data_IF_245701608586
#
_entry.id   IF_245701608586
#
_cell.length_a   1.000
_cell.length_b   1.000
_cell.length_c   1.000
_cell.angle_alpha   90.00
_cell.angle_beta   90.00
_cell.angle_gamma   90.00
#
_symmetry.space_group_name_H-M   'P 1'
#
loop_
_entity.id
_entity.type
_entity.pdbx_description
1 polymer ?
#
# COMPACT_ATOMS: atom_id res chain seq x y z
N UNK A 1 6.13 17.20 9.65
CA UNK A 1 5.27 16.47 9.11
C UNK A 1 4.49 17.66 8.04
N UNK A 2 4.79 18.63 8.29
CA UNK A 2 3.96 19.14 7.07
C UNK A 2 5.14 19.77 6.11
N UNK A 3 6.19 20.51 6.80
CA UNK A 3 7.49 20.69 6.37
C UNK A 3 8.12 19.30 5.35
N UNK A 4 8.07 18.38 5.17
CA UNK A 4 8.28 16.80 4.34
C UNK A 4 6.96 16.56 3.33
N UNK A 5 6.27 17.44 3.51
CA UNK A 5 4.75 17.22 2.41
C UNK A 5 3.57 16.27 2.92
N UNK A 6 4.01 15.84 4.40
CA UNK A 6 3.26 14.90 5.02
C UNK A 6 1.88 16.13 5.45
N UNK A 7 0.41 15.79 5.14
CA UNK A 7 -0.92 15.95 5.72
C UNK A 7 -0.80 14.83 7.01
N UNK A 8 -0.45 15.19 8.73
CA UNK A 8 -0.90 14.02 9.45
C UNK A 8 -2.10 14.98 10.57
N UNK A 9 -3.01 14.01 10.73
CA UNK A 9 -3.89 14.87 12.13
C UNK A 9 -3.16 14.79 13.75
N UNK A 10 -3.72 15.70 13.75
CA UNK A 10 -2.89 15.64 15.84
C UNK A 10 -3.02 14.49 16.63
N UNK A 11 -4.21 13.77 16.16
CA UNK A 11 -4.17 12.42 17.21
C UNK A 11 -3.41 11.40 15.97
N UNK A 12 -3.46 11.32 14.72
CA UNK A 12 -2.04 10.71 14.20
C UNK A 12 -0.92 10.57 14.67
N UNK A 13 -0.79 12.10 14.89
CA UNK A 13 0.91 12.20 15.42
C UNK A 13 0.50 11.90 16.97
N UNK A 14 -0.14 12.32 17.61
CA UNK A 14 -0.03 11.64 19.11
C UNK A 14 0.03 9.89 19.45
N UNK A 15 -0.67 9.72 18.73
CA UNK A 15 -0.47 8.25 18.42
C UNK A 15 0.71 7.40 17.84
N UNK A 16 1.75 8.24 17.25
CA UNK A 16 2.86 8.06 16.39
C UNK A 16 3.71 8.54 17.65
N UNK A 17 3.50 9.70 18.31
CA UNK A 17 4.65 9.65 19.36
C UNK A 17 4.15 8.82 20.29
N UNK A 18 3.27 7.66 20.75
CA UNK A 18 3.01 7.40 22.07
C UNK A 18 3.52 5.72 21.97
N UNK A 19 3.75 5.45 20.28
CA UNK A 19 4.07 4.19 19.71
C UNK A 19 5.69 4.43 19.51
N UNK A 20 6.53 5.23 19.87
CA UNK A 20 7.58 5.57 19.47
C UNK A 20 8.55 6.08 20.88
N UNK A 21 7.61 6.72 21.46
CA UNK A 21 8.65 7.34 22.75
C UNK A 21 8.75 6.43 24.34
N UNK A 22 9.79 5.55 23.97
CA UNK A 22 10.40 4.45 24.47
C UNK A 22 11.00 4.92 25.84
N UNK A 23 11.23 5.84 25.69
CA UNK A 23 11.85 6.59 27.21
C UNK A 23 11.04 7.29 28.48
N UNK A 24 9.69 7.53 27.15
CA UNK A 24 8.33 8.24 28.39
C UNK A 24 8.66 9.59 28.30
N UNK A 25 9.87 9.97 27.78
CA UNK A 25 9.70 11.82 27.97
C UNK A 25 8.53 12.59 27.50
N UNK A 26 8.12 12.02 26.22
CA UNK A 26 6.85 12.71 25.94
C UNK A 26 7.31 13.75 24.92
N UNK A 27 8.36 13.34 23.98
CA UNK A 27 8.51 13.98 23.25
C UNK A 27 9.52 12.95 22.25
N UNK A 28 9.43 13.17 21.02
CA UNK A 28 10.73 12.20 20.00
C UNK A 28 11.61 12.98 20.21
N UNK A 29 12.76 12.13 20.49
CA UNK A 29 14.30 12.86 20.45
C UNK A 29 14.98 12.35 18.92
N UNK A 30 16.13 12.54 18.42
CA UNK A 30 16.85 12.18 16.77
C UNK A 30 16.91 10.56 16.15
N UNK A 31 17.00 9.96 17.42
CA UNK A 31 16.56 8.61 17.22
C UNK A 31 15.74 7.67 17.24
N UNK A 32 14.46 8.47 18.15
CA UNK A 32 12.94 8.22 17.97
C UNK A 32 12.48 8.49 16.80
N UNK A 33 13.10 9.50 16.37
CA UNK A 33 12.78 10.47 14.81
C UNK A 33 13.14 9.52 14.09
N UNK A 34 14.38 9.17 13.61
CA UNK A 34 14.98 8.34 12.49
C UNK A 34 14.17 7.49 12.37
N UNK A 35 13.74 6.58 13.57
CA UNK A 35 13.04 5.40 13.53
C UNK A 35 11.57 5.29 13.47
N UNK A 36 11.16 6.53 13.71
CA UNK A 36 9.47 6.50 12.94
C UNK A 36 9.59 6.63 11.47
N UNK A 37 10.35 8.03 11.38
CA UNK A 37 10.39 8.10 9.68
C UNK A 37 10.94 6.56 8.62
N UNK A 38 11.73 5.56 9.35
CA UNK A 38 11.97 5.08 8.88
C UNK A 38 11.06 3.89 9.05
N UNK A 39 10.45 3.25 9.90
CA UNK A 39 9.81 2.76 10.46
C UNK A 39 8.42 2.48 10.22
N UNK A 40 7.39 3.73 10.77
CA UNK A 40 5.94 3.96 10.38
C UNK A 40 6.08 5.15 9.74
N UNK A 41 6.74 5.63 9.26
CA UNK A 41 6.27 6.57 8.12
C UNK A 41 6.75 5.97 6.07
N UNK A 42 7.99 4.87 6.26
CA UNK A 42 7.85 4.42 5.58
C UNK A 42 6.89 3.30 5.38
N UNK A 43 6.49 2.89 5.67
CA UNK A 43 5.01 1.67 5.80
C UNK A 43 4.23 2.68 5.53
N UNK A 44 3.79 3.64 6.23
CA UNK A 44 1.69 4.16 5.84
C UNK A 44 2.49 4.89 4.17
N UNK A 45 3.17 5.83 3.79
CA UNK A 45 3.61 5.99 2.85
C UNK A 45 3.26 4.70 1.50
N UNK A 46 4.09 3.38 1.58
CA UNK A 46 4.45 2.79 1.29
C UNK A 46 2.45 1.63 0.81
N UNK A 47 1.73 1.72 2.26
CA UNK A 47 0.43 1.52 2.02
C UNK A 47 -0.84 2.50 1.36
N UNK A 48 -0.31 4.20 1.93
CA UNK A 48 -1.20 5.15 0.72
C UNK A 48 -0.96 5.24 -0.46
N UNK A 49 0.22 4.85 -0.92
CA UNK A 49 0.93 4.67 -2.33
C UNK A 49 0.18 3.24 -2.51
N UNK A 50 0.59 1.92 -2.09
CA UNK A 50 -0.61 1.22 -2.92
C UNK A 50 -1.80 1.35 -3.06
N UNK A 51 -2.94 2.06 -1.86
CA UNK A 51 -4.14 1.88 -1.89
C UNK A 51 -4.53 3.45 -3.41
N UNK A 52 -3.50 4.03 -3.51
CA UNK A 52 -3.59 4.92 -4.79
C UNK A 52 -3.73 4.07 -6.02
N UNK A 53 -2.48 3.67 -6.27
CA UNK A 53 -2.26 2.28 -6.79
C UNK A 53 -3.39 1.25 -7.33
N UNK A 54 -3.79 0.87 -5.76
CA UNK A 54 -5.42 -0.38 -6.22
C UNK A 54 -6.76 0.78 -7.14
N UNK A 55 -6.84 1.85 -6.62
CA UNK A 55 -7.95 3.12 -7.01
C UNK A 55 -7.63 3.10 -8.20
N UNK A 56 -6.55 3.41 -8.87
CA UNK A 56 -6.12 3.00 -10.35
C UNK A 56 -6.46 1.90 -11.00
N UNK A 57 -6.18 0.99 -10.85
CA UNK A 57 -6.33 0.02 -11.22
C UNK A 57 -8.02 -0.75 -11.29
N UNK A 58 -8.80 -0.29 -10.05
CA UNK A 58 -10.04 -0.80 -9.76
C UNK A 58 -11.26 0.37 -10.49
N UNK A 59 -11.17 0.61 -11.66
CA UNK A 59 -11.45 1.45 -12.88
C UNK A 59 -13.57 1.62 -12.92
N UNK A 60 -13.88 0.33 -12.06
CA UNK A 60 -15.28 0.18 -11.72
C UNK A 60 -15.69 0.74 -10.49
N UNK A 61 -15.11 0.51 -9.71
CA UNK A 61 -14.83 1.20 -8.17
C UNK A 61 -15.56 0.35 -7.32
N UNK A 62 -15.98 -1.29 -7.74
CA UNK A 62 -16.16 -2.01 -7.11
C UNK A 62 -15.61 -2.30 -5.93
N UNK A 63 -14.09 -1.96 -5.77
CA UNK A 63 -13.19 -1.79 -4.10
C UNK A 63 -12.41 -3.33 -4.61
N UNK A 64 -12.53 -3.77 -5.68
CA UNK A 64 -11.54 -4.85 -6.37
C UNK A 64 -10.91 -4.74 -7.45
N UNK A 65 -10.18 -5.59 -7.67
CA UNK A 65 -9.65 -5.74 -8.58
C UNK A 65 -9.58 -7.08 -9.39
N UNK A 66 -10.39 -6.72 -10.81
CA UNK A 66 -11.03 -8.20 -11.67
C UNK A 66 -10.15 -8.19 -12.84
N UNK A 67 -10.02 -9.17 -13.76
CA UNK A 67 -9.14 -9.50 -14.86
C UNK A 67 -9.23 -8.36 -16.04
N UNK A 68 -9.84 -7.99 -15.84
CA UNK A 68 -10.56 -6.99 -17.03
C UNK A 68 -9.88 -5.67 -16.95
N UNK A 69 -9.89 -5.52 -15.17
CA UNK A 69 -9.37 -4.00 -15.00
C UNK A 69 -7.56 -4.51 -15.19
N UNK A 70 -7.11 -5.41 -14.43
CA UNK A 70 -6.29 -5.52 -14.60
C UNK A 70 -5.04 -5.30 -16.85
N UNK A 71 -6.41 -6.26 -17.48
CA UNK A 71 -6.13 -5.96 -18.97
C UNK A 71 -6.44 -4.96 -19.26
N UNK A 72 -6.84 -3.96 -19.13
CA UNK A 72 -7.23 -2.46 -19.29
C UNK A 72 -5.87 -1.58 -19.19
N UNK A 73 -5.32 -1.75 -17.76
CA UNK A 73 -4.51 -1.24 -17.40
C UNK A 73 -3.00 -1.44 -17.86
N UNK A 74 -3.01 -3.01 -18.40
CA UNK A 74 -2.15 -3.10 -19.13
C UNK A 74 -2.01 -2.42 -20.77
N UNK A 75 -3.06 -2.14 -21.69
CA UNK A 75 -3.15 -1.39 -22.82
C UNK A 75 -3.06 0.08 -23.09
N UNK A 76 -3.71 0.32 -21.47
CA UNK A 76 -2.81 1.87 -21.03
C UNK A 76 -1.71 2.18 -20.95
N UNK A 77 -0.84 1.35 -20.29
CA UNK A 77 0.76 0.99 -20.28
C UNK A 77 1.39 0.98 -21.54
N UNK A 78 0.75 0.44 -22.28
CA UNK A 78 1.24 -0.25 -23.56
C UNK A 78 2.22 -1.37 -23.53
N UNK A 79 1.94 -2.07 -22.09
CA UNK A 79 1.99 -3.80 -22.08
C UNK A 79 1.36 -4.46 -22.60
N UNK A 80 1.51 -5.89 -22.84
CA UNK A 80 0.13 -7.16 -24.09
C UNK A 80 0.53 -7.57 -22.69
N UNK A 81 -0.10 -8.20 -21.65
CA UNK A 81 -0.61 -9.56 -21.00
C UNK A 81 -1.36 -10.42 -21.77
N UNK A 82 -1.10 -11.53 -21.97
CA UNK A 82 -1.87 -12.67 -22.51
C UNK A 82 -2.93 -12.67 -21.23
N UNK A 83 -4.09 -13.37 -21.12
CA UNK A 83 -5.31 -13.59 -20.66
C UNK A 83 -4.80 -14.93 -19.65
N UNK A 84 -3.95 -15.80 -19.98
CA UNK A 84 -3.08 -16.60 -19.21
C UNK A 84 -2.36 -16.20 -18.32
N UNK A 85 -1.47 -14.95 -18.61
CA UNK A 85 -0.79 -14.08 -17.58
C UNK A 85 -1.53 -13.64 -16.39
N UNK A 86 -2.75 -13.10 -17.17
CA UNK A 86 -2.94 -12.21 -15.98
C UNK A 86 -4.22 -13.33 -15.17
N UNK A 87 -4.62 -14.47 -15.60
CA UNK A 87 -4.99 -15.01 -14.58
C UNK A 87 -4.29 -15.85 -13.40
N UNK A 88 -2.78 -15.94 -13.96
CA UNK A 88 -1.90 -16.70 -13.37
C UNK A 88 -1.72 -15.19 -11.84
N UNK A 89 -1.67 -14.38 -12.59
CA UNK A 89 -1.42 -13.16 -11.43
C UNK A 89 -2.29 -13.03 -10.94
N UNK A 90 -3.93 -12.95 -11.18
CA UNK A 90 -4.84 -13.43 -10.44
C UNK A 90 -4.79 -14.43 -9.34
N UNK A 91 -4.41 -15.17 -9.28
CA UNK A 91 -4.71 -16.93 -8.72
C UNK A 91 -3.74 -16.86 -7.80
N UNK A 92 -2.21 -16.23 -7.98
CA UNK A 92 -0.93 -15.79 -7.62
C UNK A 92 -1.78 -14.71 -5.95
N UNK A 93 -2.23 -13.65 -6.31
CA UNK A 93 -2.89 -12.98 -5.46
C UNK A 93 -4.21 -12.82 -4.82
N UNK A 94 -5.09 -13.70 -4.89
CA UNK A 94 -6.40 -14.13 -4.89
C UNK A 94 -6.13 -14.88 -3.69
N UNK A 95 -6.35 -15.54 -2.60
CA UNK A 95 -6.19 -16.24 -0.99
C UNK A 95 -7.55 -16.98 -1.02
N UNK A 96 -8.54 -15.87 -1.24
CA UNK A 96 -10.50 -16.32 -0.76
C UNK A 96 -11.12 -17.26 -1.70
N UNK A 97 -10.30 -17.10 -2.90
CA UNK A 97 -10.90 -18.00 -4.15
C UNK A 97 -11.95 -17.20 -5.38
N UNK A 98 -12.40 -15.89 -4.98
CA UNK A 98 -13.72 -15.19 -5.24
C UNK A 98 -12.94 -14.84 -7.06
N UNK A 99 -11.80 -15.10 -7.42
CA UNK A 99 -11.72 -15.17 -8.87
C UNK A 99 -11.06 -13.06 -8.98
N UNK A 100 -11.03 -12.63 -7.77
CA UNK A 100 -11.21 -10.87 -7.73
C UNK A 100 -9.81 -11.15 -6.94
N UNK A 101 -9.30 -9.29 -6.82
CA UNK A 101 -8.32 -9.06 -6.11
C UNK A 101 -8.43 -8.33 -5.38
N UNK A 102 -8.71 -8.23 -3.49
CA UNK A 102 -9.06 -7.19 -2.41
C UNK A 102 -8.26 -6.40 -1.99
N UNK A 103 -8.00 -5.48 -1.54
CA UNK A 103 -7.39 -4.88 -1.39
C UNK A 103 -6.13 -4.99 -0.21
N UNK A 104 -6.73 -5.54 0.83
CA UNK A 104 -5.92 -7.07 1.52
C UNK A 104 -4.91 -7.71 1.09
N UNK A 105 -5.38 -8.18 -0.22
CA UNK A 105 -4.43 -9.29 -0.65
C UNK A 105 -3.50 -8.71 -2.03
N UNK A 106 -4.24 -7.48 -2.11
CA UNK A 106 -2.95 -6.53 -3.57
C UNK A 106 -1.85 -6.02 -2.48
N UNK A 107 -2.16 -5.40 -1.24
CA UNK A 107 -1.20 -4.98 -0.82
C UNK A 107 0.00 -6.21 -0.15
N UNK A 108 -0.80 -7.58 0.56
CA UNK A 108 -0.12 -8.52 0.28
C UNK A 108 1.16 -8.91 -0.38
N UNK A 109 0.38 -9.45 -1.79
CA UNK A 109 0.99 -9.56 -3.28
C UNK A 109 2.12 -8.55 -3.21
N UNK A 110 2.14 -7.18 -3.12
CA UNK A 110 3.09 -6.33 -3.08
C UNK A 110 4.15 -6.17 -2.10
N UNK A 111 3.68 -6.09 -0.82
CA UNK A 111 5.00 -6.58 0.36
C UNK A 111 5.65 -7.52 -0.42
N UNK A 112 5.35 -9.06 -0.51
CA UNK A 112 6.27 -10.20 -1.18
C UNK A 112 7.16 -9.52 -2.52
N UNK A 113 6.45 -8.89 -3.29
CA UNK A 113 6.99 -8.64 -4.77
C UNK A 113 8.03 -7.63 -4.15
N UNK A 114 8.15 -6.16 -3.35
CA UNK A 114 8.78 -5.42 -3.10
C UNK A 114 10.16 -5.96 -1.92
N UNK A 115 9.82 -7.19 -1.58
CA UNK A 115 10.97 -7.52 -0.57
C UNK A 115 12.32 -8.58 -1.41
N UNK A 116 12.21 -8.50 -2.63
CA UNK A 116 13.71 -8.78 -3.65
C UNK A 116 14.01 -7.47 -3.87
#
# INVERSE_FOLDING_TARGET
MRALGFEMTEEQIRQMIADVDKDGSGTIDFDEFAYMMTAKIGERDSREELTRAFREIDQDKNGKISAADIQRMARELGESFSAEEIYEMIDEADRNGDGEVDPDEFLKMMKRTSLY
#
